data_IF_876385456381
#
_entry.id   IF_876385456381
#
_cell.length_a   1.000
_cell.length_b   1.000
_cell.length_c   1.000
_cell.angle_alpha   90.00
_cell.angle_beta   90.00
_cell.angle_gamma   90.00
#
_symmetry.space_group_name_H-M   'P 1'
#
loop_
_entity.id
_entity.type
_entity.pdbx_description
1 polymer ?
#
# COMPACT_ATOMS: atom_id res chain seq x y z
N UNK A 1 10.74 -14.95 10.31
CA UNK A 1 10.03 -14.65 9.18
C UNK A 1 9.10 -13.30 9.89
N UNK A 2 8.58 -13.20 10.89
CA UNK A 2 7.46 -12.49 11.03
C UNK A 2 7.97 -11.17 11.51
N UNK A 3 8.90 -11.03 11.90
CA UNK A 3 10.02 -10.20 12.20
C UNK A 3 9.89 -9.12 10.99
N UNK A 4 10.89 -9.86 9.36
CA UNK A 4 10.89 -9.41 8.37
C UNK A 4 9.68 -8.60 7.69
N UNK A 5 8.30 -9.44 8.22
CA UNK A 5 7.21 -8.88 7.23
C UNK A 5 6.61 -7.15 8.16
N UNK A 6 6.81 -7.53 9.99
CA UNK A 6 6.38 -6.66 10.43
C UNK A 6 7.36 -5.18 9.64
N UNK A 7 8.67 -5.32 9.55
CA UNK A 7 9.81 -4.12 9.24
C UNK A 7 8.96 -4.11 8.06
N UNK A 8 9.01 -4.97 7.19
CA UNK A 8 8.43 -4.57 5.76
C UNK A 8 7.32 -4.05 5.72
N UNK A 9 6.27 -4.20 5.78
CA UNK A 9 5.19 -3.51 6.22
C UNK A 9 4.62 -2.30 7.04
N UNK A 10 5.63 -2.27 7.35
CA UNK A 10 5.67 -0.85 8.37
C UNK A 10 6.12 0.08 7.46
N UNK A 11 7.31 0.01 6.53
CA UNK A 11 7.98 0.59 6.06
C UNK A 11 7.41 0.92 4.68
N UNK A 12 6.33 -0.39 3.77
CA UNK A 12 5.54 0.31 3.24
C UNK A 12 4.19 0.79 3.22
N UNK A 13 3.08 0.89 4.57
CA UNK A 13 2.61 1.30 5.40
C UNK A 13 2.85 2.99 5.05
N UNK A 14 4.43 3.13 5.81
CA UNK A 14 3.94 4.31 6.25
C UNK A 14 4.39 5.73 4.39
N UNK A 15 5.05 5.07 3.44
CA UNK A 15 5.61 5.42 2.40
C UNK A 15 4.88 5.54 1.18
N UNK A 16 3.32 3.95 1.87
CA UNK A 16 2.52 4.88 0.79
C UNK A 16 1.50 5.23 0.94
N UNK A 17 1.20 5.81 2.68
CA UNK A 17 0.21 6.81 2.96
C UNK A 17 0.98 8.14 2.79
N UNK A 18 2.41 8.68 2.63
CA UNK A 18 2.82 9.49 2.22
C UNK A 18 2.65 9.72 0.62
N UNK A 19 2.76 8.63 -0.34
CA UNK A 19 2.64 8.73 -1.85
C UNK A 19 1.35 9.14 -2.33
N UNK A 20 0.34 7.94 -1.73
CA UNK A 20 -1.17 8.43 -1.88
C UNK A 20 -1.38 9.79 -1.39
N UNK A 21 -0.88 10.51 -0.19
CA UNK A 21 -1.21 11.77 0.28
C UNK A 21 -0.64 12.63 -0.85
N UNK A 22 0.26 12.43 -1.45
CA UNK A 22 1.15 13.50 -2.31
C UNK A 22 0.11 13.43 -3.37
N UNK A 23 -0.33 12.05 -4.16
CA UNK A 23 -1.18 11.85 -5.18
C UNK A 23 -2.31 12.86 -4.68
N UNK A 24 -3.43 12.36 -3.95
CA UNK A 24 -4.37 13.60 -3.17
C UNK A 24 -3.98 14.98 -3.19
N UNK A 25 -2.87 15.16 -2.49
CA UNK A 25 -2.99 16.69 -3.29
C UNK A 25 -2.38 17.08 -4.09
N UNK A 26 -2.64 16.73 -5.39
CA UNK A 26 -2.39 16.72 -7.00
C UNK A 26 -3.32 17.03 -7.35
N UNK A 27 -4.04 16.30 -7.01
CA UNK A 27 -5.44 16.09 -7.51
C UNK A 27 -6.33 17.12 -7.09
N UNK A 28 -6.06 17.33 -5.59
CA UNK A 28 -7.02 18.94 -4.78
C UNK A 28 -6.06 19.78 -5.40
N UNK A 29 -5.10 20.21 -5.84
CA UNK A 29 -4.68 21.40 -6.43
C UNK A 29 -4.50 21.68 -7.99
N UNK A 30 -4.87 20.81 -8.67
CA UNK A 30 -4.99 20.58 -10.15
C UNK A 30 -6.24 21.70 -10.73
N UNK A 31 -5.79 23.04 -11.32
CA UNK A 31 -6.47 24.08 -11.08
C UNK A 31 -7.89 23.97 -12.54
N UNK A 32 -6.93 22.32 -14.08
CA UNK A 32 -7.44 22.78 -15.12
C UNK A 32 -8.04 21.40 -15.08
N UNK A 33 -9.37 21.87 -15.99
CA UNK A 33 -10.33 20.66 -16.83
C UNK A 33 -9.14 19.79 -17.50
N UNK A 34 -9.27 18.53 -16.21
CA UNK A 34 -8.72 17.44 -17.15
C UNK A 34 -9.91 16.04 -16.84
N UNK A 35 -10.16 15.64 -17.75
CA UNK A 35 -11.39 14.79 -17.34
C UNK A 35 -10.71 13.48 -16.79
N UNK A 36 -9.86 13.28 -15.84
CA UNK A 36 -9.24 12.39 -14.71
C UNK A 36 -9.35 12.66 -13.31
N UNK A 37 -9.38 14.21 -13.07
CA UNK A 37 -8.98 14.65 -11.89
C UNK A 37 -9.71 14.09 -10.82
N UNK A 38 -11.23 13.71 -11.18
CA UNK A 38 -12.12 13.35 -9.79
C UNK A 38 -11.56 11.91 -9.90
N UNK A 39 -11.15 11.08 -10.56
CA UNK A 39 -10.50 9.62 -10.58
C UNK A 39 -9.53 9.64 -9.98
N UNK A 40 -8.64 10.47 -10.61
CA UNK A 40 -7.48 10.50 -9.20
C UNK A 40 -7.69 11.01 -7.91
N UNK A 41 -8.46 12.02 -7.13
CA UNK A 41 -9.29 12.07 -6.31
C UNK A 41 -9.46 11.21 -5.64
N UNK A 42 -10.29 10.73 -6.00
CA UNK A 42 -10.95 8.71 -5.46
C UNK A 42 -10.17 7.99 -5.43
N UNK A 43 -9.34 7.60 -6.66
CA UNK A 43 -8.66 6.42 -6.42
C UNK A 43 -7.40 6.80 -5.14
N UNK A 44 -7.06 7.86 -4.89
CA UNK A 44 -5.93 8.40 -4.27
C UNK A 44 -6.83 8.02 -2.55
N UNK A 45 -7.73 8.92 -2.70
CA UNK A 45 -8.53 8.50 -1.25
C UNK A 45 -9.20 7.20 -0.97
N UNK A 46 -9.26 6.27 -1.84
CA UNK A 46 -9.04 5.01 -1.12
C UNK A 46 -8.16 4.03 -1.10
N UNK A 47 -7.09 4.41 -2.03
CA UNK A 47 -5.49 4.34 -1.51
C UNK A 47 -5.20 4.62 -0.49
N UNK A 48 -4.90 5.75 0.12
CA UNK A 48 -5.07 6.31 1.33
C UNK A 48 -5.32 5.39 2.35
N UNK A 49 -6.63 5.20 2.45
CA UNK A 49 -7.13 4.34 3.40
C UNK A 49 -6.67 3.55 3.45
N UNK A 50 -6.77 2.56 2.27
CA UNK A 50 -6.13 0.60 2.13
C UNK A 50 -4.65 0.90 2.81
N UNK A 51 -3.94 1.66 2.42
CA UNK A 51 -2.61 1.95 2.88
C UNK A 51 -2.19 1.85 4.29
N UNK A 52 -3.26 2.92 5.19
CA UNK A 52 -3.43 2.50 6.86
C UNK A 52 -3.84 1.46 7.28
N UNK A 53 -4.89 0.50 6.61
CA UNK A 53 -5.43 -0.41 6.64
C UNK A 53 -4.19 -1.49 6.72
N UNK A 54 -3.22 -1.34 5.42
CA UNK A 54 -2.03 -2.25 5.41
C UNK A 54 -1.38 -2.62 6.78
N UNK A 55 -0.81 -0.90 7.06
CA UNK A 55 -0.13 -0.28 8.08
C UNK A 55 -0.69 -0.98 9.36
N UNK A 56 -1.79 -0.74 9.69
CA UNK A 56 -2.17 -1.48 11.30
C UNK A 56 -2.49 -2.69 11.04
N UNK A 57 -2.77 -3.69 9.79
CA UNK A 57 -2.02 -5.58 10.01
C UNK A 57 -0.91 -5.81 10.18
N UNK A 58 0.17 -4.79 9.32
CA UNK A 58 1.64 -5.23 9.48
C UNK A 58 2.00 -4.99 11.22
N UNK A 59 1.30 -4.05 11.48
CA UNK A 59 1.88 -3.96 12.97
C UNK A 59 1.39 -4.87 14.08
N UNK A 60 -0.03 -5.80 13.14
CA UNK A 60 -0.85 -6.77 14.06
C UNK A 60 0.12 -8.02 13.76
N UNK A 61 0.91 -7.93 12.92
CA UNK A 61 1.41 -9.44 12.30
C UNK A 61 1.56 -10.64 12.89
N UNK A 62 1.99 -9.99 14.78
CA UNK A 62 2.72 -11.11 15.78
C UNK A 62 1.84 -12.16 16.27
N UNK A 63 0.49 -10.82 16.45
CA UNK A 63 -1.28 -11.89 16.51
C UNK A 63 -1.91 -12.21 15.78
N UNK A 64 -2.12 -11.96 15.17
CA UNK A 64 -3.21 -12.32 13.74
C UNK A 64 -1.99 -12.83 12.11
N UNK A 65 -1.37 -13.70 12.54
CA UNK A 65 0.05 -13.54 11.62
C UNK A 65 -0.77 -13.76 9.99
N UNK A 66 -1.69 -14.77 9.87
CA UNK A 66 -2.22 -15.15 8.32
C UNK A 66 -2.93 -13.81 7.83
N UNK A 67 -4.10 -13.32 8.53
CA UNK A 67 -4.91 -11.94 8.07
C UNK A 67 -4.39 -11.26 7.75
N UNK A 68 -3.32 -10.71 8.62
CA UNK A 68 -2.09 -10.02 8.22
C UNK A 68 -1.55 -10.10 7.13
N UNK A 69 -0.96 -11.19 6.64
CA UNK A 69 -0.27 -11.66 5.87
C UNK A 69 -0.75 -11.45 4.24
N UNK A 70 -2.72 -11.57 4.35
CA UNK A 70 -3.66 -11.53 3.26
C UNK A 70 -4.13 -9.97 2.80
N UNK A 71 -3.87 -9.14 3.99
CA UNK A 71 -4.44 -7.89 3.90
C UNK A 71 -3.00 -6.89 3.37
N UNK A 72 -1.98 -7.46 3.89
CA UNK A 72 -0.90 -6.71 3.46
C UNK A 72 -0.72 -7.03 1.27
N UNK A 73 -1.06 -7.64 1.40
CA UNK A 73 -1.07 -8.42 0.08
C UNK A 73 -2.19 -7.33 -0.69
N UNK A 74 -3.48 -7.52 -0.04
CA UNK A 74 -4.06 -6.68 -1.05
C UNK A 74 -4.34 -5.28 -0.91
N UNK A 75 -3.44 -4.34 0.57
CA UNK A 75 -2.91 -3.04 0.04
C UNK A 75 -1.96 -2.54 -0.98
N UNK A 76 -1.34 -4.18 -0.70
CA UNK A 76 0.03 -3.61 -1.85
C UNK A 76 -0.58 -3.81 -3.21
N UNK A 77 -1.48 -4.38 -4.03
CA UNK A 77 -2.20 -4.31 -5.11
C UNK A 77 -3.34 -2.75 -4.92
N UNK A 78 -3.37 -2.12 -4.28
CA UNK A 78 -4.19 -1.77 -4.72
C UNK A 78 -3.40 -0.37 -4.87
N UNK A 79 -1.91 -0.28 -3.92
CA UNK A 79 -0.79 0.73 -4.56
C UNK A 79 0.07 0.44 -5.97
N UNK A 80 -0.28 -0.83 -6.76
CA UNK A 80 -0.10 -1.01 -7.58
C UNK A 80 -1.50 -0.22 -8.66
N UNK A 81 -2.51 -0.24 -8.46
CA UNK A 81 -3.70 0.50 -9.18
C UNK A 81 -3.24 1.83 -9.14
N UNK A 82 -3.04 2.42 -7.86
CA UNK A 82 -2.73 3.86 -7.75
C UNK A 82 -1.45 4.03 -8.27
N UNK A 83 -0.67 3.58 -8.36
CA UNK A 83 0.18 3.90 -9.74
C UNK A 83 -0.25 3.96 -10.87
N UNK A 84 -0.86 3.71 -11.50
CA UNK A 84 -1.49 3.84 -13.25
C UNK A 84 -2.22 5.08 -12.84
N UNK A 85 -2.72 5.27 -12.20
CA UNK A 85 -3.37 7.05 -11.52
C UNK A 85 -2.60 7.87 -11.55
N UNK A 86 -1.10 7.69 -10.87
CA UNK A 86 -0.50 8.96 -11.24
C UNK A 86 0.17 9.40 -12.05
N UNK A 87 0.42 8.51 -13.22
CA UNK A 87 0.73 8.91 -14.51
C UNK A 87 -0.42 9.86 -15.16
N UNK A 88 -2.12 9.59 -14.76
CA UNK A 88 -2.60 10.34 -15.24
C UNK A 88 -2.86 11.85 -14.08
N UNK A 89 -2.03 12.02 -12.99
CA UNK A 89 -1.80 12.80 -12.16
C UNK A 89 -0.35 13.56 -12.32
N UNK A 90 0.37 13.23 -13.27
CA UNK A 90 1.22 13.49 -13.76
C UNK A 90 2.54 13.68 -12.76
N UNK A 91 2.31 12.56 -12.02
CA UNK A 91 3.35 12.58 -10.69
C UNK A 91 4.23 11.38 -10.95
N UNK A 92 5.48 11.20 -11.85
CA UNK A 92 6.16 10.15 -12.16
C UNK A 92 7.16 9.64 -11.32
N UNK A 93 7.09 10.44 -10.20
CA UNK A 93 7.71 10.39 -8.84
C UNK A 93 6.82 9.50 -7.87
N UNK A 94 5.39 9.52 -7.77
CA UNK A 94 4.80 8.84 -6.70
C UNK A 94 4.24 7.30 -7.90
N UNK A 95 4.13 7.04 -8.99
CA UNK A 95 4.44 5.83 -9.82
C UNK A 95 5.66 4.95 -8.93
N UNK A 96 6.65 5.55 -8.92
CA UNK A 96 7.64 5.11 -8.78
C UNK A 96 7.60 4.21 -7.49
N UNK A 97 7.44 5.40 -5.89
CA UNK A 97 6.85 5.28 -4.55
C UNK A 97 5.90 4.11 -4.73
N UNK A 98 5.23 4.54 -5.51
CA UNK A 98 3.72 3.26 -5.28
C UNK A 98 4.05 1.74 -5.44
N UNK A 99 5.03 1.82 -6.72
CA UNK A 99 5.26 0.08 -7.04
C UNK A 99 6.31 -0.39 -6.11
N UNK A 100 7.53 0.50 -5.78
CA UNK A 100 7.87 0.09 -4.73
C UNK A 100 7.19 -0.40 -3.38
N UNK A 101 5.82 0.67 -2.86
CA UNK A 101 5.20 -0.05 -2.03
C UNK A 101 4.47 -0.95 -2.17
N UNK A 102 4.23 -1.41 -3.38
CA UNK A 102 3.64 -2.95 -4.10
C UNK A 102 4.44 -4.26 -4.14
N UNK A 103 5.74 -3.71 -3.92
CA UNK A 103 6.93 -5.25 -4.18
C UNK A 103 7.35 -4.98 -2.35
N UNK A 104 7.16 -4.14 -1.50
CA UNK A 104 7.11 -4.79 0.00
C UNK A 104 6.69 -5.22 0.60
N UNK A 105 4.61 -4.65 0.39
CA UNK A 105 3.58 -5.03 0.87
C UNK A 105 3.21 -6.59 0.61
N UNK A 106 3.92 -6.84 -0.80
CA UNK A 106 3.90 -7.73 -1.16
C UNK A 106 4.74 -9.04 -0.49
N UNK A 107 5.98 -8.65 -0.76
CA UNK A 107 7.06 -9.57 0.00
C UNK A 107 6.42 -9.34 1.66
N UNK A 108 6.55 -8.72 2.28
CA UNK A 108 5.81 -8.52 3.64
C UNK A 108 4.72 -9.53 3.83
N UNK A 109 3.66 -9.59 3.01
CA UNK A 109 2.16 -10.62 3.28
C UNK A 109 2.80 -11.97 3.26
N UNK A 110 3.98 -12.31 2.07
CA UNK A 110 3.84 -13.47 1.20
C UNK A 110 5.05 -14.44 2.87
N UNK A 111 5.80 -13.33 3.55
CA UNK A 111 5.99 -14.03 4.62
C UNK A 111 5.86 -14.19 5.60
N UNK A 112 4.31 -13.13 5.98
CA UNK A 112 4.01 -13.40 6.90
C UNK A 112 2.95 -14.37 7.04
N UNK A 113 2.58 -14.88 5.14
CA UNK A 113 1.49 -16.27 5.19
C UNK A 113 2.39 -17.72 5.40
N UNK A 114 3.77 -17.38 5.09
CA UNK A 114 4.71 -18.66 5.38
C UNK A 114 4.68 -18.90 6.73
N UNK A 115 5.19 -18.02 7.43
CA UNK A 115 5.58 -17.73 8.92
C UNK A 115 4.39 -18.36 9.62
N UNK A 116 3.01 -18.47 9.05
CA UNK A 116 1.84 -18.50 9.99
C UNK A 116 1.63 -19.90 10.04
N UNK A 117 2.28 -21.20 8.61
CA UNK A 117 2.27 -22.36 8.39
C UNK A 117 3.45 -23.04 9.03
N UNK A 118 4.25 -22.47 9.55
CA UNK A 118 5.24 -22.98 10.27
C UNK A 118 5.07 -23.22 11.48
N UNK A 119 4.18 -21.99 12.00
CA UNK A 119 3.48 -22.23 13.52
C UNK A 119 2.93 -23.58 13.63
N UNK A 120 2.47 -24.23 12.40
CA UNK A 120 1.09 -25.43 12.51
C UNK A 120 1.55 -26.21 12.41
N UNK A 121 2.93 -26.64 12.36
CA UNK A 121 3.82 -27.37 12.15
C UNK A 121 4.36 -28.16 13.09
N UNK A 122 4.71 -27.13 14.29
CA UNK A 122 5.29 -27.88 15.65
C UNK A 122 4.24 -28.03 16.29
#
# INVERSE_FOLDING_TARGET
MKKTAFILGTIAGIVGIISCGILLYVGLNTTVDHDNVYSVIIISFIGLILQIVGLVYALMVESKTEIAGKVMIVAGISDLIVSFFSILGDSPVTFIICFVVFVLFLISGIFAIKASKETITE
#
